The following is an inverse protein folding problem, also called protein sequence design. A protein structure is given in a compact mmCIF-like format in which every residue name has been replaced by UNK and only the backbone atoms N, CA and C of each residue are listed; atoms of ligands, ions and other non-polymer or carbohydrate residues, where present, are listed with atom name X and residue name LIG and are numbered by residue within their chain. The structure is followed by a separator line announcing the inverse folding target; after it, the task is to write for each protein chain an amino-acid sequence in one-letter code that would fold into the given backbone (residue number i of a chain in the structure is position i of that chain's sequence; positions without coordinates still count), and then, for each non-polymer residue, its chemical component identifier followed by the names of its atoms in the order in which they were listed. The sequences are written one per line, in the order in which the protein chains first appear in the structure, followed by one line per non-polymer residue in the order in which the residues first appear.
data_IF_439842624633
#
_entry.id   IF_439842624633
#
_cell.length_a   1.000
_cell.length_b   1.000
_cell.length_c   1.000
_cell.angle_alpha   90.00
_cell.angle_beta   90.00
_cell.angle_gamma   90.00
#
_symmetry.space_group_name_H-M   'P 1'
#
loop_
_entity.id
_entity.type
_entity.pdbx_description
1 polymer ?
#
# COMPACT_ATOMS: atom_id res chain seq x y z
N UNK A 1 32.98 -5.30 13.10
CA UNK A 1 32.09 -3.72 13.32
C UNK A 1 32.25 -3.27 12.06
N UNK A 2 31.21 -2.83 11.28
CA UNK A 2 30.89 -2.58 10.20
C UNK A 2 30.45 -1.12 10.34
N UNK A 3 31.03 -0.32 10.27
CA UNK A 3 30.74 1.86 10.47
C UNK A 3 30.33 2.08 9.89
N UNK A 4 29.77 1.80 8.36
CA UNK A 4 29.35 2.70 7.49
C UNK A 4 27.73 1.78 7.77
N UNK A 5 27.74 0.74 7.81
CA UNK A 5 26.47 -0.08 8.51
C UNK A 5 25.73 0.69 9.38
N UNK A 6 26.50 0.75 10.55
CA UNK A 6 25.81 1.72 11.70
C UNK A 6 25.59 3.35 11.76
N UNK A 7 26.19 3.44 10.72
CA UNK A 7 26.52 5.35 10.67
C UNK A 7 24.78 5.21 9.48
N UNK A 8 24.57 3.88 8.59
CA UNK A 8 23.30 4.12 7.63
C UNK A 8 22.31 4.03 8.77
N UNK A 9 22.36 3.15 9.62
CA UNK A 9 21.02 3.04 10.75
C UNK A 9 20.71 4.42 11.28
N UNK A 10 21.71 4.92 12.24
CA UNK A 10 21.83 6.00 12.88
C UNK A 10 20.81 7.38 12.07
N UNK A 11 21.28 7.18 10.86
CA UNK A 11 20.69 8.62 9.88
C UNK A 11 19.31 8.44 9.81
N UNK A 12 19.13 7.04 9.01
CA UNK A 12 17.65 6.23 9.09
C UNK A 12 16.51 6.93 10.39
N UNK A 13 17.41 6.46 11.64
CA UNK A 13 16.69 6.66 12.76
C UNK A 13 16.32 8.09 13.23
N UNK A 14 17.13 9.01 12.65
CA UNK A 14 17.09 10.96 12.85
C UNK A 14 16.62 11.12 12.09
N UNK A 15 16.39 10.59 10.96
CA UNK A 15 16.02 11.21 9.84
C UNK A 15 13.59 10.78 9.89
N UNK A 16 13.79 9.50 10.64
CA UNK A 16 12.31 8.82 10.88
C UNK A 16 12.13 9.89 12.43
N UNK A 17 12.52 9.85 13.00
CA UNK A 17 11.94 11.13 14.15
C UNK A 17 11.44 12.30 13.34
N UNK A 18 12.40 12.83 12.43
CA UNK A 18 12.02 14.51 12.10
C UNK A 18 10.91 14.01 11.23
N UNK A 19 10.61 12.86 10.66
CA UNK A 19 9.34 12.72 9.47
C UNK A 19 8.10 12.39 10.27
N UNK A 20 8.72 11.46 11.61
CA UNK A 20 7.26 10.63 12.29
C UNK A 20 6.21 11.40 11.95
N UNK A 21 5.82 12.21 12.22
CA UNK A 21 4.35 13.05 12.00
C UNK A 21 3.84 12.87 10.14
N UNK A 22 4.79 13.03 9.35
CA UNK A 22 4.15 12.77 8.25
C UNK A 22 4.29 11.52 7.57
N UNK A 23 5.23 10.68 8.34
CA UNK A 23 5.11 9.22 8.35
C UNK A 23 3.42 8.54 8.91
N UNK A 24 3.24 9.23 9.79
CA UNK A 24 1.74 8.76 10.33
C UNK A 24 0.96 9.05 9.95
N UNK A 25 0.31 10.40 9.56
CA UNK A 25 -0.22 10.83 8.52
C UNK A 25 -0.43 10.23 7.32
N UNK A 26 0.60 9.75 6.61
CA UNK A 26 0.96 9.20 5.28
C UNK A 26 0.25 7.84 5.81
N UNK A 27 0.26 7.09 6.52
CA UNK A 27 0.14 5.58 6.71
C UNK A 27 -1.59 5.56 7.34
N UNK A 28 -2.20 6.80 8.17
CA UNK A 28 -3.55 7.23 8.12
C UNK A 28 -4.25 6.99 6.79
N UNK A 29 -4.06 8.15 5.74
CA UNK A 29 -4.59 7.98 4.51
C UNK A 29 -4.41 6.80 3.87
N UNK A 30 -2.90 5.85 4.04
CA UNK A 30 -3.53 4.25 3.15
C UNK A 30 -4.52 3.93 4.00
N UNK A 31 -4.30 4.10 4.77
CA UNK A 31 -5.44 3.04 5.66
C UNK A 31 -6.99 2.94 5.56
N UNK A 32 -6.83 4.22 5.35
CA UNK A 32 -8.02 5.12 5.00
C UNK A 32 -8.99 4.40 3.26
N UNK A 33 -7.90 5.04 2.41
CA UNK A 33 -8.08 4.31 1.16
C UNK A 33 -8.07 3.01 0.99
N UNK A 34 -7.75 2.18 1.58
CA UNK A 34 -7.44 0.72 1.37
C UNK A 34 -8.57 0.03 1.88
N UNK A 35 -9.38 0.88 3.23
CA UNK A 35 -11.01 0.29 3.77
C UNK A 35 -11.77 0.62 2.48
N UNK A 36 -11.80 2.11 2.06
CA UNK A 36 -12.58 2.94 1.51
C UNK A 36 -12.86 1.72 -0.16
N UNK A 37 -11.94 1.49 -0.71
CA UNK A 37 -11.40 0.71 -2.18
C UNK A 37 -12.02 -0.75 -1.57
N UNK A 38 -11.88 -1.33 -0.83
CA UNK A 38 -12.36 -2.45 -0.42
C UNK A 38 -14.11 -2.61 -0.16
N UNK A 39 -14.55 -1.86 0.53
CA UNK A 39 -15.82 -1.55 0.53
C UNK A 39 -16.58 -1.29 -0.83
N UNK A 40 -16.54 -0.20 -1.55
CA UNK A 40 -16.49 0.43 -2.84
C UNK A 40 -16.52 -0.87 -4.30
N UNK A 41 -15.14 -1.44 -3.96
CA UNK A 41 -14.88 -2.05 -5.10
C UNK A 41 -14.37 -3.51 -4.76
N UNK A 42 -14.39 -4.11 -3.60
CA UNK A 42 -13.85 -5.08 -3.41
C UNK A 42 -14.94 -6.62 -4.10
N UNK A 43 -16.64 -6.00 -3.75
CA UNK A 43 -17.84 -6.97 -4.45
C UNK A 43 -17.63 -6.88 -5.89
N UNK A 44 -17.26 -6.34 -6.61
CA UNK A 44 -17.56 -5.80 -7.94
C UNK A 44 -16.07 -6.66 -8.29
N UNK A 45 -15.44 -6.79 -8.38
CA UNK A 45 -14.21 -7.74 -7.87
C UNK A 45 -14.73 -9.18 -8.53
N UNK A 46 -15.12 -9.43 -7.38
CA UNK A 46 -15.64 -10.46 -6.74
C UNK A 46 -17.02 -11.05 -8.19
N UNK A 47 -17.76 -10.11 -8.06
CA UNK A 47 -18.78 -10.60 -9.22
C UNK A 47 -18.60 -10.63 -10.54
N UNK A 48 -17.59 -9.28 -11.15
CA UNK A 48 -17.30 -9.19 -12.36
C UNK A 48 -15.41 -10.14 -12.57
N UNK A 49 -15.46 -11.48 -11.70
CA UNK A 49 -14.60 -12.17 -12.25
C UNK A 49 -14.49 -12.71 -13.24
N UNK A 50 -15.64 -13.05 -14.17
CA UNK A 50 -15.53 -13.08 -15.52
C UNK A 50 -14.96 -12.37 -16.50
N UNK A 51 -14.80 -11.11 -16.41
CA UNK A 51 -14.24 -10.18 -17.10
C UNK A 51 -12.40 -10.20 -16.73
N UNK A 52 -12.22 -10.59 -16.07
CA UNK A 52 -10.52 -11.22 -16.17
C UNK A 52 -9.98 -12.26 -17.03
N UNK A 53 -9.19 -12.06 -17.04
CA UNK A 53 -8.24 -13.56 -17.72
C UNK A 53 -8.50 -14.97 -16.54
N UNK A 54 -8.71 -16.06 -17.92
CA UNK A 54 -9.24 -17.36 -16.99
C UNK A 54 -10.22 -16.97 -15.47
N UNK A 55 -11.13 -16.28 -16.00
CA UNK A 55 -12.29 -16.01 -14.79
C UNK A 55 -11.70 -15.86 -13.07
N UNK A 56 -10.25 -15.57 -13.02
CA UNK A 56 -9.75 -15.38 -12.01
C UNK A 56 -9.96 -13.87 -11.39
N UNK A 57 -9.61 -13.54 -10.30
CA UNK A 57 -9.16 -12.29 -9.54
C UNK A 57 -7.63 -11.50 -9.87
N UNK A 58 -7.44 -10.94 -10.59
CA UNK A 58 -6.00 -10.49 -10.19
C UNK A 58 -5.30 -10.21 -9.56
N UNK A 59 -3.68 -9.96 -9.35
CA UNK A 59 -2.78 -10.06 -8.26
C UNK A 59 -3.26 -8.58 -7.36
N UNK A 60 -3.76 -7.76 -8.42
CA UNK A 60 -4.22 -6.64 -8.10
C UNK A 60 -5.18 -6.28 -8.07
N UNK A 61 -5.96 -6.12 -6.88
CA UNK A 61 -7.08 -6.35 -6.58
C UNK A 61 -7.84 -5.42 -4.93
N UNK A 62 -8.94 -5.49 -5.05
CA UNK A 62 -9.42 -4.81 -4.13
C UNK A 62 -10.29 -5.83 -3.08
N UNK A 63 -9.76 -6.62 -3.10
CA UNK A 63 -10.85 -8.16 -2.81
C UNK A 63 -10.43 -8.26 -0.70
N UNK A 64 -9.17 -8.18 -0.60
CA UNK A 64 -8.90 -7.85 0.79
C UNK A 64 -7.93 -6.82 1.12
N UNK A 65 -7.67 -6.64 2.56
CA UNK A 65 -7.31 -5.50 3.09
C UNK A 65 -5.83 -5.44 2.52
N UNK A 66 -4.96 -6.30 3.12
CA UNK A 66 -3.51 -5.84 2.22
C UNK A 66 -3.36 -6.05 0.66
N UNK A 67 -4.54 -6.73 -0.24
CA UNK A 67 -3.99 -6.46 -1.49
C UNK A 67 -4.75 -5.31 -1.41
N UNK A 68 -5.87 -4.23 -1.08
CA UNK A 68 -6.00 -2.91 -1.01
C UNK A 68 -5.14 -1.75 -0.68
N UNK A 69 -4.30 -2.24 0.46
CA UNK A 69 -3.35 -1.96 0.87
C UNK A 69 -2.27 -1.49 -0.55
N UNK A 70 -1.60 -2.38 -0.76
CA UNK A 70 -0.51 -2.95 -1.42
C UNK A 70 -1.02 -2.21 -3.24
N UNK A 71 -2.54 -2.12 -3.23
CA UNK A 71 -2.48 -1.09 -4.44
C UNK A 71 -2.24 0.49 -4.37
N UNK A 72 -3.02 0.89 -3.26
CA UNK A 72 -3.12 2.30 -2.63
C UNK A 72 -1.30 2.85 -2.46
N UNK A 73 -0.09 1.82 -2.11
CA UNK A 73 0.92 2.21 -2.06
C UNK A 73 1.77 2.69 -3.31
N UNK A 74 1.17 1.56 -4.04
CA UNK A 74 1.82 1.38 -5.62
C UNK A 74 0.90 2.72 -6.54
N UNK A 75 0.28 3.04 -6.71
CA UNK A 75 -0.81 4.33 -7.01
C UNK A 75 0.13 5.42 -6.02
N UNK A 76 0.39 5.45 -5.36
CA UNK A 76 1.32 6.77 -4.38
C UNK A 76 3.03 6.73 -4.29
N UNK A 77 3.18 5.21 -5.67
CA UNK A 77 4.80 5.26 -5.82
C UNK A 77 4.27 5.63 -7.56
N UNK A 78 3.33 6.17 -7.87
CA UNK A 78 3.17 6.96 -9.63
C UNK A 78 2.59 5.67 -10.15
N UNK A 79 2.72 4.41 -9.99
CA UNK A 79 2.00 3.24 -10.89
C UNK A 79 0.75 3.40 -10.64
N UNK A 80 0.10 4.27 -11.37
CA UNK A 80 -1.09 4.00 -11.33
C UNK A 80 -2.51 3.75 -13.01
N UNK A 81 -1.44 3.39 -13.96
CA UNK A 81 -2.14 2.92 -15.15
C UNK A 81 -1.34 1.87 -15.48
#
# INVERSE_FOLDING_TARGET
SWPTLNLLISVKWGAIGALGNLTFVLGIIIFIFAVMGMQLFGKNYEESKHKFKDNMVPRWNFVDFMHSFMIVFRVLCGEWI
#
